data_IF_116667962902
#
_entry.id   IF_116667962902
#
_cell.length_a   1.000
_cell.length_b   1.000
_cell.length_c   1.000
_cell.angle_alpha   90.00
_cell.angle_beta   90.00
_cell.angle_gamma   90.00
#
_symmetry.space_group_name_H-M   'P 1'
#
loop_
_entity.id
_entity.type
_entity.pdbx_description
1 polymer ?
#
# COMPACT_ATOMS: atom_id res chain seq x y z
N UNK A 1 -33.86 -51.53 23.11
CA UNK A 1 -32.99 -49.87 23.05
C UNK A 1 -32.13 -49.41 23.42
N UNK A 2 -30.38 -49.65 22.35
CA UNK A 2 -29.70 -49.62 23.79
C UNK A 2 -29.29 -48.67 24.06
N UNK A 3 -28.64 -48.11 25.07
CA UNK A 3 -28.16 -46.76 25.65
C UNK A 3 -26.94 -46.15 24.74
N UNK A 4 -27.20 -45.67 23.84
CA UNK A 4 -25.87 -44.86 23.38
C UNK A 4 -25.13 -44.47 24.65
N UNK A 5 -23.76 -44.77 24.20
CA UNK A 5 -22.90 -44.13 25.57
C UNK A 5 -22.56 -42.49 25.18
N UNK A 6 -22.94 -41.88 25.74
CA UNK A 6 -23.00 -40.28 26.08
C UNK A 6 -21.70 -39.70 26.04
N UNK A 7 -20.53 -40.86 26.71
CA UNK A 7 -19.15 -40.35 26.93
C UNK A 7 -18.93 -40.45 25.47
N UNK A 8 -18.72 -41.43 24.50
CA UNK A 8 -18.55 -41.58 23.17
C UNK A 8 -19.02 -40.67 22.05
N UNK A 9 -20.46 -39.91 22.54
CA UNK A 9 -21.31 -38.63 21.28
C UNK A 9 -20.07 -37.42 21.74
N UNK A 10 -19.55 -37.07 23.08
CA UNK A 10 -19.34 -36.08 23.63
C UNK A 10 -17.57 -36.60 22.96
N UNK A 11 -17.24 -37.59 22.85
CA UNK A 11 -15.72 -36.95 22.40
C UNK A 11 -15.95 -36.95 20.82
N UNK A 12 -16.22 -37.91 20.09
CA UNK A 12 -16.81 -37.49 18.66
C UNK A 12 -17.23 -36.11 18.30
N UNK A 13 -17.53 -34.97 19.10
CA UNK A 13 -18.14 -33.73 19.14
C UNK A 13 -16.91 -33.18 19.53
N UNK A 14 -15.94 -33.24 20.54
CA UNK A 14 -14.48 -32.57 20.47
C UNK A 14 -13.84 -32.49 18.83
N UNK A 15 -13.80 -33.96 18.70
CA UNK A 15 -12.76 -34.05 17.33
C UNK A 15 -13.60 -33.75 16.22
N UNK A 16 -14.78 -33.54 16.16
CA UNK A 16 -15.41 -32.97 15.08
C UNK A 16 -15.49 -31.19 15.14
N UNK A 17 -15.28 -30.47 16.33
CA UNK A 17 -14.88 -28.96 16.13
C UNK A 17 -13.83 -28.92 15.69
N UNK A 18 -13.71 -28.58 14.17
CA UNK A 18 -12.77 -28.28 13.40
C UNK A 18 -12.01 -27.19 14.24
N UNK A 19 -10.83 -26.99 14.33
CA UNK A 19 -10.66 -24.99 15.07
C UNK A 19 -10.44 -24.34 13.72
N UNK A 20 -11.76 -24.04 13.61
CA UNK A 20 -12.31 -22.87 12.21
C UNK A 20 -11.68 -21.78 13.20
N UNK A 21 -9.98 -21.35 13.30
CA UNK A 21 -9.66 -20.15 13.62
C UNK A 21 -9.83 -19.35 12.40
N UNK A 22 -10.59 -18.68 12.31
CA UNK A 22 -10.61 -17.41 11.12
C UNK A 22 -9.73 -16.49 11.58
N UNK A 23 -8.65 -16.86 11.43
CA UNK A 23 -7.62 -15.79 11.26
C UNK A 23 -8.17 -14.38 10.44
N UNK A 24 -8.72 -13.54 11.20
CA UNK A 24 -8.86 -12.12 10.96
C UNK A 24 -7.29 -11.88 10.65
N UNK A 25 -7.16 -11.48 9.39
CA UNK A 25 -5.88 -11.12 9.14
C UNK A 25 -5.92 -9.68 9.99
N UNK A 26 -4.26 -9.76 11.05
CA UNK A 26 -4.19 -8.70 11.60
C UNK A 26 -4.03 -7.80 10.63
N UNK A 27 -4.71 -6.33 10.95
CA UNK A 27 -4.49 -5.24 10.01
C UNK A 27 -2.88 -5.26 9.04
N UNK A 28 -2.96 -4.85 8.11
CA UNK A 28 -2.16 -4.97 7.03
C UNK A 28 -1.49 -4.05 8.00
N UNK A 29 -0.29 -3.57 7.86
CA UNK A 29 0.72 -2.50 8.39
C UNK A 29 0.83 -1.28 7.04
N UNK A 30 -0.07 -0.27 7.09
CA UNK A 30 -0.72 0.47 6.21
C UNK A 30 0.39 1.93 6.18
N UNK A 31 1.19 2.19 5.14
CA UNK A 31 1.97 2.84 4.95
C UNK A 31 1.85 4.10 4.23
N UNK A 32 1.70 5.70 4.56
CA UNK A 32 1.62 6.27 3.73
C UNK A 32 2.57 6.67 3.52
N UNK A 33 3.47 7.16 2.00
CA UNK A 33 3.98 8.13 1.44
C UNK A 33 3.53 9.31 1.44
N UNK A 34 4.43 10.21 2.25
CA UNK A 34 4.13 11.65 2.24
C UNK A 34 4.54 12.47 0.85
N UNK A 35 4.19 13.29 -0.02
CA UNK A 35 4.47 13.68 -1.59
C UNK A 35 4.82 15.06 -0.98
N UNK A 36 6.03 15.80 -1.35
CA UNK A 36 6.89 17.05 -1.39
C UNK A 36 6.12 18.25 -1.15
N UNK A 37 5.87 19.05 -0.11
CA UNK A 37 4.71 20.10 -0.20
C UNK A 37 4.58 20.95 -1.66
N UNK A 38 3.62 21.03 -1.50
CA UNK A 38 3.63 22.35 -2.65
C UNK A 38 2.97 21.34 -3.82
N UNK A 39 2.92 20.05 -3.88
CA UNK A 39 2.27 19.38 -4.91
C UNK A 39 0.93 18.81 -4.78
N UNK A 40 0.26 18.62 -6.35
CA UNK A 40 -1.21 18.87 -6.04
C UNK A 40 -1.11 16.75 -6.58
N UNK A 41 -1.94 16.13 -6.08
CA UNK A 41 -2.28 14.77 -6.52
C UNK A 41 -0.94 13.62 -6.21
N UNK A 42 -1.34 12.41 -6.37
CA UNK A 42 -0.31 11.75 -7.33
C UNK A 42 -1.86 11.53 -7.88
N UNK A 43 -1.13 11.61 -9.46
CA UNK A 43 -2.19 11.33 -10.82
C UNK A 43 -2.04 9.78 -11.14
N UNK A 44 -0.94 9.36 -10.96
CA UNK A 44 -0.50 7.97 -11.24
C UNK A 44 0.83 7.42 -10.58
N UNK A 45 0.91 5.96 -10.80
CA UNK A 45 1.57 5.21 -10.35
C UNK A 45 2.32 4.12 -11.03
N UNK A 46 3.85 4.08 -10.87
CA UNK A 46 4.57 2.58 -11.97
C UNK A 46 5.78 2.40 -10.70
N UNK A 47 5.82 1.11 -11.24
CA UNK A 47 7.18 0.55 -10.63
C UNK A 47 8.28 -0.22 -11.82
N UNK A 48 9.01 -0.32 -11.69
CA UNK A 48 10.51 -0.63 -12.66
C UNK A 48 10.68 -2.32 -11.84
N UNK A 49 11.14 -2.94 -13.52
CA UNK A 49 11.24 -4.56 -13.11
C UNK A 49 12.20 -4.88 -12.55
N UNK A 50 12.75 -3.66 -11.43
CA UNK A 50 13.34 -4.21 -10.22
C UNK A 50 12.96 -4.11 -9.09
N UNK A 51 11.62 -3.33 -9.32
CA UNK A 51 10.91 -3.32 -7.86
C UNK A 51 10.86 -2.13 -7.38
N UNK A 52 11.85 -0.96 -7.90
CA UNK A 52 11.57 -0.16 -7.62
C UNK A 52 10.70 1.15 -7.69
N UNK A 53 10.42 2.78 -6.90
CA UNK A 53 9.62 3.21 -6.59
C UNK A 53 8.58 3.09 -5.60
N UNK A 54 7.34 3.72 -5.56
CA UNK A 54 7.08 4.36 -6.76
C UNK A 54 7.50 5.21 -7.24
N UNK A 55 7.20 5.28 -8.04
CA UNK A 55 6.97 6.31 -9.38
C UNK A 55 5.93 7.09 -9.68
N UNK A 56 5.69 8.30 -9.22
CA UNK A 56 4.55 8.44 -9.42
C UNK A 56 4.39 10.41 -10.44
N UNK A 57 3.51 10.47 -10.96
CA UNK A 57 3.20 11.70 -11.93
C UNK A 57 2.85 12.73 -10.78
N UNK A 58 2.80 13.81 -10.87
CA UNK A 58 2.02 15.12 -9.92
C UNK A 58 1.28 16.21 -10.77
N UNK A 59 0.57 17.03 -10.61
CA UNK A 59 -0.28 17.62 -11.63
C UNK A 59 0.59 18.88 -12.13
N UNK A 60 1.69 19.30 -11.43
CA UNK A 60 2.61 20.03 -12.13
C UNK A 60 3.79 19.94 -13.23
N UNK A 61 3.55 18.32 -13.44
CA UNK A 61 4.30 17.57 -14.15
C UNK A 61 5.65 16.95 -14.63
N UNK A 62 5.57 16.61 -12.93
CA UNK A 62 7.36 16.28 -12.77
C UNK A 62 6.53 14.79 -12.48
N UNK A 63 7.56 13.43 -13.06
CA UNK A 63 7.24 12.41 -11.89
C UNK A 63 8.41 12.14 -10.88
N UNK A 64 8.02 11.96 -9.75
CA UNK A 64 8.79 11.77 -8.88
C UNK A 64 9.08 10.25 -7.92
N UNK A 65 10.07 9.71 -8.01
CA UNK A 65 10.41 8.41 -7.64
C UNK A 65 10.85 8.40 -5.70
N UNK A 66 10.07 7.57 -4.93
CA UNK A 66 10.61 7.12 -3.80
C UNK A 66 11.70 6.35 -3.29
N UNK A 67 12.69 6.86 -3.04
CA UNK A 67 13.94 6.37 -2.72
C UNK A 67 14.24 5.88 -1.33
N UNK A 68 12.87 5.82 -0.60
CA UNK A 68 13.11 4.78 0.61
C UNK A 68 12.69 5.65 1.94
N UNK A 69 12.38 5.73 3.31
CA UNK A 69 11.97 6.10 4.36
C UNK A 69 12.62 7.90 4.67
N UNK A 70 13.98 7.28 4.60
CA UNK A 70 15.48 8.07 4.94
C UNK A 70 15.33 9.31 3.94
N UNK A 71 14.58 8.99 2.51
CA UNK A 71 15.01 10.28 1.60
C UNK A 71 13.54 10.98 1.02
N UNK A 72 12.82 9.82 1.12
CA UNK A 72 11.29 10.39 0.55
C UNK A 72 11.15 10.55 -1.17
N UNK A 73 10.55 11.02 -1.61
CA UNK A 73 10.26 11.41 -2.84
C UNK A 73 11.29 12.17 -3.67
N UNK A 74 12.00 11.93 -4.65
CA UNK A 74 12.77 12.95 -5.64
C UNK A 74 12.52 13.45 -6.70
N UNK A 75 12.69 13.84 -7.51
CA UNK A 75 12.52 14.30 -8.92
C UNK A 75 13.56 13.54 -9.94
N UNK A 76 12.20 12.76 -10.27
CA UNK A 76 13.13 12.23 -11.47
C UNK A 76 12.74 12.36 -12.59
N UNK A 77 12.10 12.60 -13.28
CA UNK A 77 11.64 13.18 -14.65
C UNK A 77 10.26 14.23 -15.03
N UNK A 78 10.62 14.83 -16.03
CA UNK A 78 9.36 16.11 -16.25
C UNK A 78 8.78 15.54 -17.71
N UNK A 79 7.66 15.76 -17.90
CA UNK A 79 6.75 15.84 -19.12
C UNK A 79 7.61 16.25 -20.31
N UNK A 80 7.94 17.38 -20.12
CA UNK A 80 8.44 18.83 -20.92
C UNK A 80 9.88 19.21 -20.49
N UNK A 81 10.68 18.75 -21.93
CA UNK A 81 12.20 19.23 -21.79
C UNK A 81 11.90 20.91 -21.22
N UNK A 82 11.51 21.19 -21.87
CA UNK A 82 11.23 23.26 -21.96
C UNK A 82 10.49 23.86 -20.71
N UNK A 83 10.01 22.46 -19.49
CA UNK A 83 9.23 23.15 -18.28
C UNK A 83 10.50 23.73 -17.55
N UNK A 84 10.33 25.17 -17.17
CA UNK A 84 11.04 25.54 -16.03
C UNK A 84 10.42 25.59 -15.01
N UNK A 85 11.28 25.80 -13.66
CA UNK A 85 10.62 25.31 -12.12
C UNK A 85 9.87 27.03 -11.81
N UNK A 86 10.11 27.95 -12.54
CA UNK A 86 9.57 29.36 -12.00
C UNK A 86 8.35 29.55 -12.85
N UNK A 87 7.73 28.77 -13.43
CA UNK A 87 6.54 28.49 -14.09
C UNK A 87 5.83 27.48 -13.60
N UNK A 88 6.19 26.21 -13.32
CA UNK A 88 5.72 25.45 -13.53
C UNK A 88 5.31 24.57 -11.46
N UNK A 89 6.72 25.10 -11.13
CA UNK A 89 6.27 24.39 -9.70
C UNK A 89 5.55 25.02 -8.96
N UNK A 90 4.66 26.16 -9.34
CA UNK A 90 3.79 26.94 -8.32
C UNK A 90 4.26 27.50 -7.80
N UNK A 91 3.88 28.59 -8.01
CA UNK A 91 4.15 29.49 -6.39
C UNK A 91 2.64 29.54 -5.53
N UNK A 92 2.59 29.09 -4.48
CA UNK A 92 1.57 29.00 -3.49
C UNK A 92 1.22 30.30 -2.68
N UNK A 93 0.46 31.53 -4.05
CA UNK A 93 -0.18 32.03 -2.46
C UNK A 93 -0.44 31.62 -1.35
#
# INVERSE_FOLDING_TARGET
MKKASMIGILIVLIFSSSLAYSTQLPPLPFKKLQLPLQTVGPDSNAFDLKGNGPYTSVADGRVLKYQGPNIGFIDFATTSPLRTKEVCDGQIY
#
